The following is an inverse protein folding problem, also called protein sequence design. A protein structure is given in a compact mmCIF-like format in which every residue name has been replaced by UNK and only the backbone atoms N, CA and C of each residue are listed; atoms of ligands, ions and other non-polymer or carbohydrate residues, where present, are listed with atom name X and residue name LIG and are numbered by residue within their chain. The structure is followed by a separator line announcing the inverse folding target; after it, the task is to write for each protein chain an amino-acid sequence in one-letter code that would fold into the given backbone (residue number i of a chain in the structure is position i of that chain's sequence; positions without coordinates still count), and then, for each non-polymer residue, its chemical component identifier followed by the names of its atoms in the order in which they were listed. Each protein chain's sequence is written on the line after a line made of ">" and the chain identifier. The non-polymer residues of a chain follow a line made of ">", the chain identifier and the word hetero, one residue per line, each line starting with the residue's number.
data_IF_082698654653
#
_entry.id   IF_082698654653
#
_cell.length_a   1.000
_cell.length_b   1.000
_cell.length_c   1.000
_cell.angle_alpha   90.00
_cell.angle_beta   90.00
_cell.angle_gamma   90.00
#
_symmetry.space_group_name_H-M   'P 1'
#
loop_
_entity.id
_entity.type
_entity.pdbx_description
1 polymer ?
#
# COMPACT_ATOMS: atom_id res chain seq x y z
N UNK A 1 16.72 13.06 3.32
CA UNK A 1 16.00 11.87 4.41
C UNK A 1 14.99 11.93 3.80
N UNK A 2 13.80 10.35 3.14
CA UNK A 2 12.82 10.55 2.60
C UNK A 2 11.88 10.97 3.71
N UNK A 3 10.90 11.66 3.62
CA UNK A 3 10.30 12.47 4.59
C UNK A 3 9.07 11.27 5.29
N UNK A 4 9.19 10.74 5.80
CA UNK A 4 8.55 9.30 7.03
C UNK A 4 6.83 9.81 7.06
N UNK A 5 6.15 9.49 5.93
CA UNK A 5 4.51 9.88 5.65
C UNK A 5 3.90 8.57 5.87
N UNK A 6 2.91 8.96 7.12
CA UNK A 6 2.28 7.62 7.58
C UNK A 6 1.07 7.62 6.87
N UNK A 7 0.51 6.63 6.17
CA UNK A 7 -0.66 6.07 5.40
C UNK A 7 -1.94 5.33 6.03
N UNK A 8 -3.15 5.74 6.05
CA UNK A 8 -4.08 5.15 6.36
C UNK A 8 -4.24 4.06 4.62
N UNK A 9 -4.84 2.74 5.10
CA UNK A 9 -4.89 1.74 4.37
C UNK A 9 -5.83 2.61 2.91
N UNK A 10 -6.88 3.35 3.09
CA UNK A 10 -7.26 4.08 2.00
C UNK A 10 -6.53 4.29 1.06
N UNK A 11 -5.50 5.68 1.85
CA UNK A 11 -4.22 6.24 0.73
C UNK A 11 -3.32 5.52 0.39
N UNK A 12 -2.89 3.92 0.81
CA UNK A 12 -2.30 3.41 0.76
C UNK A 12 -2.52 2.96 -1.35
N UNK A 13 -4.32 2.48 -0.48
CA UNK A 13 -4.83 1.90 -1.79
C UNK A 13 -4.94 3.08 -3.06
N UNK A 14 -5.39 3.81 -3.09
CA UNK A 14 -5.50 5.31 -3.56
C UNK A 14 -4.27 5.40 -4.38
N UNK A 15 -3.02 5.53 -3.93
CA UNK A 15 -1.82 5.43 -4.38
C UNK A 15 -1.34 4.43 -4.89
N UNK A 16 -1.37 3.35 -4.70
CA UNK A 16 -1.33 1.92 -5.51
C UNK A 16 -2.14 1.86 -7.08
N UNK A 17 -3.04 2.44 -7.13
CA UNK A 17 -4.10 2.56 -8.25
C UNK A 17 -3.09 3.68 -9.25
N UNK A 18 -2.39 4.64 -8.25
CA UNK A 18 -2.19 6.18 -9.49
C UNK A 18 -1.19 5.45 -9.91
N UNK A 19 -0.26 4.40 -10.07
CA UNK A 19 0.86 3.66 -9.69
C UNK A 19 0.34 2.17 -11.09
N UNK A 20 -0.88 2.03 -11.19
CA UNK A 20 -1.50 0.99 -11.94
C UNK A 20 -1.83 -0.32 -11.51
N UNK A 21 -2.03 -0.36 -10.00
CA UNK A 21 -2.33 -1.26 -9.26
C UNK A 21 -3.46 -1.30 -9.07
N UNK A 22 -4.20 -3.11 -9.49
CA UNK A 22 -5.74 -2.86 -9.27
C UNK A 22 -6.23 -3.55 -8.14
N UNK A 23 -7.00 -3.56 -7.84
CA UNK A 23 -7.74 -4.14 -6.55
C UNK A 23 -8.26 -5.15 -7.05
N UNK A 24 -7.79 -6.34 -6.09
CA UNK A 24 -8.25 -7.84 -6.06
C UNK A 24 -8.96 -8.19 -4.95
N UNK A 25 -9.76 -9.66 -4.76
CA UNK A 25 -10.09 -10.15 -3.78
C UNK A 25 -9.39 -10.58 -3.07
N UNK A 26 -9.41 -9.60 -1.18
CA UNK A 26 -8.69 -9.93 -0.77
C UNK A 26 -9.66 -10.14 0.45
N UNK A 27 -8.79 -10.74 1.97
CA UNK A 27 -9.95 -10.87 3.28
C UNK A 27 -10.91 -9.81 3.74
N UNK A 28 -11.29 -10.28 4.72
CA UNK A 28 -12.22 -9.57 5.52
C UNK A 28 -11.64 -8.15 5.87
N UNK A 29 -10.35 -8.14 6.74
CA UNK A 29 -9.90 -6.78 6.74
C UNK A 29 -8.62 -6.98 6.01
N UNK A 30 -8.35 -7.20 4.82
CA UNK A 30 -6.76 -7.01 4.25
C UNK A 30 -7.63 -6.73 2.72
N UNK A 31 -6.95 -5.73 1.94
CA UNK A 31 -6.91 -5.48 0.17
C UNK A 31 -5.58 -6.21 -0.28
N UNK A 32 -5.93 -6.91 -0.97
CA UNK A 32 -5.20 -7.27 -2.09
C UNK A 32 -4.85 -6.69 -3.14
N UNK A 33 -4.26 -5.82 -3.79
CA UNK A 33 -3.86 -5.27 -4.64
C UNK A 33 -2.25 -6.08 -5.59
N UNK A 34 -3.13 -6.40 -7.15
CA UNK A 34 -1.87 -6.83 -8.26
C UNK A 34 -1.66 -6.06 -9.43
N UNK A 35 -0.72 -6.49 -10.15
CA UNK A 35 -0.37 -5.56 -10.88
C UNK A 35 0.34 -6.40 -12.04
N UNK A 36 0.08 -6.66 -13.42
CA UNK A 36 1.25 -7.02 -14.10
C UNK A 36 2.47 -7.70 -14.40
N UNK A 37 3.25 -8.78 -13.87
CA UNK A 37 4.15 -8.39 -14.04
C UNK A 37 5.12 -7.79 -12.88
N UNK A 38 4.28 -8.16 -11.68
CA UNK A 38 4.56 -7.70 -10.27
C UNK A 38 4.13 -8.83 -8.99
N UNK A 39 4.49 -8.81 -8.13
CA UNK A 39 4.43 -9.88 -7.21
C UNK A 39 3.03 -9.14 -6.59
N UNK A 40 1.57 -9.74 -6.13
CA UNK A 40 0.52 -9.18 -5.57
C UNK A 40 1.41 -8.59 -4.17
N UNK A 41 0.75 -7.45 -3.61
CA UNK A 41 0.80 -6.65 -2.28
C UNK A 41 -0.15 -6.73 -1.67
N UNK A 42 -0.19 -7.10 -0.13
CA UNK A 42 -1.87 -6.77 0.24
C UNK A 42 -1.42 -5.93 1.52
N UNK A 43 -2.63 -5.35 1.81
CA UNK A 43 -2.46 -4.09 2.11
C UNK A 43 -3.99 -4.00 3.79
N UNK A 44 -2.85 -4.24 4.91
CA UNK A 44 -3.79 -5.15 6.16
C UNK A 44 -4.88 -3.42 6.60
N UNK A 45 -5.98 -3.70 7.03
CA UNK A 45 -6.71 -2.40 7.81
C UNK A 45 -6.17 -2.15 9.13
N UNK A 46 -6.08 -1.24 9.39
CA UNK A 46 -5.78 -1.24 10.86
C UNK A 46 -6.67 -0.35 11.90
N UNK A 47 -8.02 -0.90 11.78
CA UNK A 47 -8.56 -0.58 12.25
C UNK A 47 -9.53 0.74 11.95
N UNK A 48 -9.31 1.71 10.90
CA UNK A 48 -9.52 2.81 10.78
C UNK A 48 -8.15 4.30 10.87
N UNK A 49 -7.37 3.59 11.39
CA UNK A 49 -6.22 4.01 12.01
C UNK A 49 -4.67 4.31 11.17
N UNK A 50 -3.55 4.82 11.28
CA UNK A 50 -2.72 5.34 10.07
C UNK A 50 -2.03 3.73 10.33
N UNK A 51 -1.39 3.17 9.36
CA UNK A 51 -0.53 1.98 9.35
C UNK A 51 0.85 2.55 9.83
N UNK A 52 1.74 1.98 11.09
CA UNK A 52 2.69 2.41 11.14
C UNK A 52 3.82 2.36 9.79
N UNK A 53 4.35 3.87 10.25
CA UNK A 53 5.42 3.90 8.79
C UNK A 53 6.26 3.03 8.43
N UNK A 54 6.96 2.43 8.86
CA UNK A 54 7.66 1.02 8.38
C UNK A 54 6.49 -0.08 7.74
N UNK A 55 5.63 -0.28 8.12
CA UNK A 55 4.79 -1.39 7.40
C UNK A 55 4.39 -0.27 5.98
N UNK A 56 3.92 0.98 5.93
CA UNK A 56 3.83 1.31 5.03
C UNK A 56 4.66 1.93 3.63
N UNK A 57 6.08 2.09 3.86
CA UNK A 57 7.13 2.21 3.45
C UNK A 57 7.68 1.17 2.68
N UNK A 58 7.38 -0.75 3.17
CA UNK A 58 8.00 -1.74 3.00
C UNK A 58 6.69 -2.42 2.03
N UNK A 59 5.27 -1.86 1.90
CA UNK A 59 4.13 -2.03 1.33
C UNK A 59 4.50 -0.95 -0.01
N UNK A 60 5.34 -0.05 -0.15
CA UNK A 60 5.65 1.24 -1.40
C UNK A 60 6.49 0.24 -1.79
N UNK A 61 8.15 -0.34 -1.44
CA UNK A 61 9.05 -0.74 -1.32
C UNK A 61 8.28 -1.81 -2.31
N UNK A 62 8.08 -3.07 -2.14
CA UNK A 62 7.43 -4.19 -2.52
C UNK A 62 6.75 -4.05 -3.88
N UNK A 63 5.70 -2.99 -4.24
CA UNK A 63 5.11 -1.96 -5.09
C UNK A 63 5.93 -2.03 -5.96
N UNK A 64 7.14 -1.05 -5.71
CA UNK A 64 8.31 -0.71 -6.52
C UNK A 64 8.04 0.93 -6.38
N UNK A 65 7.55 1.01 -5.33
CA UNK A 65 7.17 2.86 -5.35
C UNK A 65 8.14 3.23 -4.61
N UNK A 66 8.62 4.95 -5.08
CA UNK A 66 9.61 5.38 -4.28
C UNK A 66 9.09 7.01 -3.77
N UNK A 67 8.94 6.89 -2.07
CA UNK A 67 8.18 7.71 -1.62
C UNK A 67 8.92 9.29 -1.73
N UNK A 68 9.01 10.28 -2.66
CA UNK A 68 10.59 11.17 -2.92
C UNK A 68 9.83 12.59 -1.70
N UNK A 69 8.80 12.13 -1.00
CA UNK A 69 8.29 13.28 -0.04
C UNK A 69 8.88 13.98 1.09
#
# INVERSE_FOLDING_TARGET
>A
MARLKRYKQKQLIKTLKQHGWEQSVGGKHQVKMIREGHRPVTIPEFKGETLPVGLSQAILKQAGIEDDS
#
